data_IF_748477141859
#
_entry.id   IF_748477141859
#
_cell.length_a   1.000
_cell.length_b   1.000
_cell.length_c   1.000
_cell.angle_alpha   90.00
_cell.angle_beta   90.00
_cell.angle_gamma   90.00
#
_symmetry.space_group_name_H-M   'P 1'
#
loop_
_entity.id
_entity.type
_entity.pdbx_description
1 polymer ?
#
# COMPACT_ATOMS: atom_id res chain seq x y z
N UNK A 1 47.51 36.60 58.45
CA UNK A 1 45.80 35.83 58.33
C UNK A 1 45.58 35.53 56.81
N UNK A 2 46.18 34.94 56.30
CA UNK A 2 45.91 34.96 54.71
C UNK A 2 45.16 34.22 54.47
N UNK A 3 43.98 34.85 53.59
CA UNK A 3 42.56 34.12 53.30
C UNK A 3 42.84 33.92 51.80
N UNK A 4 43.08 32.58 51.42
CA UNK A 4 43.05 32.03 50.17
C UNK A 4 41.47 32.10 49.71
N UNK A 5 41.33 32.97 48.10
CA UNK A 5 40.08 32.53 47.71
C UNK A 5 39.94 31.39 46.70
N UNK A 6 39.37 30.01 46.56
CA UNK A 6 38.81 29.30 45.99
C UNK A 6 37.86 29.72 44.98
N UNK A 7 38.38 29.87 43.65
CA UNK A 7 38.14 29.72 42.41
C UNK A 7 37.76 28.48 42.10
N UNK A 8 36.04 28.29 42.08
CA UNK A 8 35.84 27.09 41.27
C UNK A 8 35.21 27.02 39.94
N UNK A 9 35.83 26.42 38.87
CA UNK A 9 35.67 26.72 37.43
C UNK A 9 34.78 25.42 37.43
N UNK A 10 33.45 25.98 37.43
CA UNK A 10 32.27 25.33 36.96
C UNK A 10 32.52 25.13 35.34
N UNK A 11 32.89 24.05 34.84
CA UNK A 11 32.97 23.82 33.32
C UNK A 11 31.83 23.24 32.75
N UNK A 12 30.75 24.26 32.26
CA UNK A 12 29.43 23.98 31.38
C UNK A 12 29.43 23.14 30.38
N UNK A 13 29.22 22.15 30.37
CA UNK A 13 29.65 21.05 28.72
C UNK A 13 27.81 21.09 28.04
N UNK A 14 28.10 22.10 27.66
CA UNK A 14 27.20 22.22 27.02
C UNK A 14 26.90 21.05 25.87
N UNK A 15 26.17 20.02 26.53
CA UNK A 15 25.29 18.75 25.23
C UNK A 15 24.91 19.25 24.05
N UNK A 16 25.77 19.82 23.21
CA UNK A 16 24.91 20.02 21.82
C UNK A 16 24.04 18.44 21.30
N UNK A 17 22.85 18.45 21.40
CA UNK A 17 21.64 17.70 20.46
C UNK A 17 22.42 18.07 19.07
N UNK A 18 23.16 17.56 18.62
CA UNK A 18 22.66 17.56 16.94
C UNK A 18 21.64 17.21 16.43
N UNK A 19 21.13 18.51 15.47
CA UNK A 19 19.92 18.68 15.03
C UNK A 19 20.24 17.84 13.86
N UNK A 20 20.11 16.13 13.67
CA UNK A 20 20.15 15.82 12.04
C UNK A 20 20.45 16.75 10.78
N UNK A 21 20.90 16.78 10.42
CA UNK A 21 20.81 17.99 9.58
C UNK A 21 20.22 17.42 8.09
N UNK A 22 19.22 18.52 8.19
CA UNK A 22 17.80 17.36 6.89
C UNK A 22 18.50 17.57 5.71
N UNK A 23 18.30 16.28 5.08
CA UNK A 23 18.62 15.98 3.56
C UNK A 23 17.86 15.69 2.53
N UNK A 24 17.98 15.90 1.35
CA UNK A 24 17.44 15.87 0.05
C UNK A 24 17.40 14.74 -0.31
N UNK A 25 16.36 13.80 -0.49
CA UNK A 25 16.54 12.71 -1.29
C UNK A 25 15.47 13.29 -2.61
N UNK A 26 16.01 12.63 -3.86
CA UNK A 26 15.06 12.83 -4.99
C UNK A 26 15.78 11.74 -6.20
N UNK A 27 15.19 11.31 -7.16
CA UNK A 27 14.84 10.50 -8.03
C UNK A 27 14.48 10.58 -9.28
N UNK A 28 14.72 9.88 -10.14
CA UNK A 28 13.40 9.61 -11.16
C UNK A 28 13.05 7.90 -11.28
N UNK A 29 11.92 7.70 -12.21
CA UNK A 29 11.66 6.12 -12.29
C UNK A 29 11.05 6.12 -13.91
N UNK A 30 11.68 4.98 -14.07
CA UNK A 30 11.36 4.53 -15.50
C UNK A 30 11.12 3.22 -15.10
N UNK A 31 10.78 2.94 -16.54
CA UNK A 31 9.96 1.18 -16.87
C UNK A 31 11.53 0.51 -17.32
N UNK A 32 11.56 -0.58 -17.47
CA UNK A 32 12.32 -1.34 -18.15
C UNK A 32 12.65 -1.09 -19.81
N UNK A 33 11.31 -0.29 -20.16
CA UNK A 33 11.43 -0.12 -21.71
C UNK A 33 11.82 1.03 -22.05
N UNK A 34 12.22 1.93 -20.80
CA UNK A 34 12.78 3.35 -21.05
C UNK A 34 11.61 4.24 -20.56
N UNK A 35 10.73 4.08 -20.36
CA UNK A 35 8.92 5.34 -20.59
C UNK A 35 9.67 5.22 -19.16
N UNK A 36 9.46 6.97 -18.84
CA UNK A 36 8.95 7.59 -17.29
C UNK A 36 7.96 7.29 -17.03
N UNK A 37 7.76 7.70 -16.06
CA UNK A 37 5.96 7.11 -15.10
C UNK A 37 5.84 8.08 -14.13
N UNK A 38 4.62 8.61 -14.14
CA UNK A 38 4.17 9.59 -13.52
C UNK A 38 2.91 8.76 -12.44
N UNK A 39 3.34 9.47 -11.20
CA UNK A 39 2.06 9.04 -10.09
C UNK A 39 2.91 7.58 -9.49
N UNK A 40 3.98 7.89 -9.60
CA UNK A 40 4.43 6.36 -8.95
C UNK A 40 4.74 6.80 -7.28
N UNK A 41 3.99 6.10 -6.61
CA UNK A 41 4.22 5.93 -4.70
C UNK A 41 5.78 5.73 -4.57
N UNK A 42 6.51 7.00 -4.08
CA UNK A 42 7.93 6.53 -3.72
C UNK A 42 8.02 6.94 -2.09
N UNK A 43 8.68 5.64 -1.36
CA UNK A 43 8.62 5.47 0.17
C UNK A 43 9.91 5.48 0.67
N UNK A 44 10.19 6.38 1.92
CA UNK A 44 11.34 6.34 2.23
C UNK A 44 11.36 6.17 3.68
N UNK A 45 12.08 5.01 4.55
CA UNK A 45 11.76 4.67 6.14
C UNK A 45 12.90 4.71 6.41
N UNK A 46 13.67 5.43 7.22
CA UNK A 46 15.13 5.36 7.77
C UNK A 46 14.51 3.97 8.96
N UNK A 47 16.16 3.72 8.84
CA UNK A 47 16.34 2.29 9.73
C UNK A 47 16.10 2.83 11.39
N UNK A 48 15.60 1.69 12.24
CA UNK A 48 15.18 1.86 13.00
C UNK A 48 13.90 2.80 13.31
N UNK A 49 13.79 3.90 12.38
CA UNK A 49 12.48 4.21 12.70
C UNK A 49 11.14 4.11 12.44
N UNK A 50 10.04 4.37 13.15
CA UNK A 50 8.21 3.61 13.15
C UNK A 50 8.05 4.48 11.70
N UNK A 51 8.28 5.48 10.72
CA UNK A 51 7.90 6.54 10.48
C UNK A 51 8.01 6.10 8.60
N UNK A 52 7.03 6.16 8.00
CA UNK A 52 7.65 6.06 6.57
C UNK A 52 6.96 7.51 5.64
N UNK A 53 7.73 7.89 5.13
CA UNK A 53 7.28 9.15 4.33
C UNK A 53 7.27 9.15 2.76
N UNK A 54 6.26 9.15 2.15
CA UNK A 54 5.51 8.93 0.70
C UNK A 54 5.88 10.05 0.22
N UNK A 55 6.10 9.94 -1.53
CA UNK A 55 5.73 10.89 -2.16
C UNK A 55 5.42 10.18 -3.60
N UNK A 56 5.07 11.25 -4.57
CA UNK A 56 4.50 10.55 -5.88
C UNK A 56 5.40 11.13 -6.85
N UNK A 57 5.75 10.67 -8.05
CA UNK A 57 6.32 10.98 -9.21
C UNK A 57 5.73 11.96 -10.04
N UNK A 58 6.00 12.82 -10.36
CA UNK A 58 5.49 14.15 -11.76
C UNK A 58 5.32 13.45 -12.56
N UNK A 59 5.15 14.12 -13.68
CA UNK A 59 4.72 13.96 -15.11
C UNK A 59 6.38 13.66 -15.92
N UNK A 60 6.95 14.51 -15.43
CA UNK A 60 8.29 13.88 -15.95
C UNK A 60 8.92 12.15 -15.09
N UNK A 61 8.08 11.46 -14.58
CA UNK A 61 8.49 10.64 -13.64
C UNK A 61 9.70 11.32 -12.32
N UNK A 62 10.24 12.23 -11.97
CA UNK A 62 10.60 12.95 -10.87
C UNK A 62 10.26 12.94 -10.16
N UNK A 63 10.54 12.59 -8.36
CA UNK A 63 9.96 12.51 -7.14
C UNK A 63 11.43 13.33 -6.44
N UNK A 64 10.52 14.21 -5.30
CA UNK A 64 11.44 15.09 -4.67
C UNK A 64 10.74 14.80 -2.94
N UNK A 65 11.48 14.31 -2.37
CA UNK A 65 11.31 14.22 -0.65
C UNK A 65 10.97 15.41 -0.16
N UNK A 66 10.77 16.09 1.05
CA UNK A 66 10.70 17.08 1.73
C UNK A 66 11.75 16.46 2.42
N UNK A 67 12.81 17.78 3.30
CA UNK A 67 14.01 17.41 3.78
C UNK A 67 13.70 16.30 5.08
N UNK A 68 14.78 15.34 4.67
CA UNK A 68 14.65 14.05 5.79
C UNK A 68 15.86 13.95 6.79
N UNK A 69 15.90 13.71 7.90
CA UNK A 69 17.04 13.37 9.06
C UNK A 69 18.24 12.24 7.98
N UNK A 70 19.80 13.22 8.12
CA UNK A 70 20.63 12.26 7.58
C UNK A 70 20.35 10.63 8.73
N UNK A 71 20.78 9.69 7.33
CA UNK A 71 20.70 8.53 7.94
C UNK A 71 20.90 7.40 6.87
N UNK A 72 20.59 6.19 7.06
CA UNK A 72 20.67 4.97 6.42
C UNK A 72 18.91 4.43 5.64
N UNK A 73 18.62 4.61 4.70
CA UNK A 73 16.81 4.50 4.62
C UNK A 73 16.75 3.39 3.60
N UNK A 74 15.65 2.62 3.80
CA UNK A 74 15.32 1.74 2.87
C UNK A 74 14.17 2.32 2.12
N UNK A 75 14.20 2.58 0.92
CA UNK A 75 13.60 3.13 -0.19
C UNK A 75 13.07 1.99 -1.12
N UNK A 76 11.48 2.28 -1.33
CA UNK A 76 11.15 1.37 -2.45
C UNK A 76 9.87 2.72 -3.44
N UNK A 77 9.83 1.94 -5.31
CA UNK A 77 8.95 2.63 -5.78
C UNK A 77 7.56 1.17 -6.08
N UNK A 78 6.12 1.79 -5.80
CA UNK A 78 5.20 1.01 -6.24
C UNK A 78 4.52 1.45 -7.23
N UNK A 79 4.05 1.00 -8.00
CA UNK A 79 2.74 1.44 -9.49
C UNK A 79 1.64 0.39 -10.13
N UNK A 80 0.83 0.21 -9.86
CA UNK A 80 0.02 -0.50 -10.65
C UNK A 80 0.56 -1.43 -11.78
N UNK A 81 0.62 -2.61 -11.99
CA UNK A 81 0.81 -3.47 -12.48
C UNK A 81 1.84 -3.64 -12.95
N UNK A 82 3.22 -3.00 -12.13
CA UNK A 82 4.70 -3.18 -11.93
C UNK A 82 5.22 -4.28 -10.77
N UNK A 83 6.28 -4.63 -10.36
CA UNK A 83 6.60 -5.22 -9.53
C UNK A 83 7.19 -4.31 -8.73
N UNK A 84 7.31 -4.40 -7.42
CA UNK A 84 7.55 -3.49 -6.19
C UNK A 84 9.36 -3.38 -6.57
N UNK A 85 9.92 -2.28 -6.81
CA UNK A 85 11.00 -1.86 -6.93
C UNK A 85 11.63 -1.75 -5.66
N UNK A 86 12.76 -2.30 -4.94
CA UNK A 86 13.46 -1.53 -3.20
C UNK A 86 14.87 -1.45 -3.58
N UNK A 87 15.06 -0.60 -2.69
CA UNK A 87 16.93 -0.48 -2.21
C UNK A 87 17.41 0.31 -1.22
N UNK A 88 18.33 0.57 -0.91
CA UNK A 88 18.79 1.75 0.24
C UNK A 88 19.80 2.59 -0.28
N UNK A 89 19.71 3.95 0.42
CA UNK A 89 20.15 5.09 0.58
C UNK A 89 20.85 5.38 1.28
N UNK A 90 21.91 5.67 1.83
CA UNK A 90 23.01 6.64 2.95
C UNK A 90 22.67 8.11 2.51
N UNK A 91 21.40 8.44 3.24
CA UNK A 91 21.79 10.43 3.16
C UNK A 91 22.58 10.96 3.55
N UNK A 92 23.82 10.40 4.29
CA UNK A 92 24.38 11.08 4.86
C UNK A 92 25.82 11.47 3.74
N UNK A 93 25.93 10.24 2.90
CA UNK A 93 26.77 10.49 1.24
C UNK A 93 25.71 11.06 -0.10
N UNK A 94 24.49 10.49 0.00
CA UNK A 94 23.64 10.30 -1.36
C UNK A 94 22.91 10.96 -1.27
N UNK A 95 22.40 11.68 -2.31
CA UNK A 95 21.33 12.54 -2.19
C UNK A 95 19.90 12.16 -3.54
N UNK A 96 20.56 11.45 -3.90
CA UNK A 96 19.61 10.76 -5.27
C UNK A 96 19.90 9.13 -5.15
N UNK A 97 18.71 8.59 -5.59
CA UNK A 97 18.58 7.18 -6.20
C UNK A 97 17.76 7.38 -7.16
N UNK A 98 17.83 6.41 -7.96
CA UNK A 98 16.77 6.31 -9.68
C UNK A 98 16.28 4.96 -9.51
N UNK A 99 15.08 4.76 -9.01
CA UNK A 99 14.26 3.27 -9.71
C UNK A 99 13.75 2.74 -11.28
N UNK A 100 14.47 1.64 -11.50
CA UNK A 100 13.96 1.52 -12.71
C UNK A 100 12.47 0.07 -12.50
N UNK A 101 11.41 0.26 -12.80
CA UNK A 101 9.98 -0.90 -12.37
C UNK A 101 10.03 -1.95 -13.66
N UNK A 102 9.46 -3.31 -13.42
CA UNK A 102 9.77 -4.28 -14.31
C UNK A 102 7.94 -4.05 -13.39
N UNK A 103 7.38 -4.37 -15.12
CA UNK A 103 6.37 -4.76 -16.03
C UNK A 103 5.67 -6.03 -15.33
N UNK A 104 4.52 -5.92 -14.41
CA UNK A 104 4.31 -7.60 -13.80
C UNK A 104 3.78 -8.28 -14.86
N UNK A 105 4.52 -9.68 -15.31
CA UNK A 105 4.41 -10.11 -16.47
C UNK A 105 2.85 -11.28 -15.69
N UNK A 106 2.81 -12.06 -14.54
CA UNK A 106 2.14 -13.03 -14.09
C UNK A 106 0.66 -11.97 -14.30
N UNK A 107 -0.50 -12.43 -14.67
CA UNK A 107 -1.41 -12.06 -14.48
C UNK A 107 -2.59 -12.72 -13.54
N UNK A 108 -2.20 -13.17 -12.42
CA UNK A 108 -3.04 -13.20 -11.29
C UNK A 108 -2.99 -12.12 -10.23
N UNK A 109 -1.34 -12.16 -10.02
CA UNK A 109 -0.21 -10.98 -9.02
C UNK A 109 -1.22 -9.54 -10.00
N UNK A 110 -0.76 -8.95 -10.92
CA UNK A 110 -1.13 -8.41 -11.98
C UNK A 110 -2.88 -7.81 -11.27
N UNK A 111 -3.52 -8.47 -11.17
CA UNK A 111 -5.00 -9.14 -10.84
C UNK A 111 -5.35 -8.52 -9.51
N UNK A 112 -4.87 -9.58 -8.84
CA UNK A 112 -4.34 -8.98 -7.28
C UNK A 112 -4.37 -7.22 -7.08
N UNK A 113 -3.44 -6.95 -7.54
CA UNK A 113 -3.26 -5.46 -7.08
C UNK A 113 -3.88 -4.16 -7.22
N UNK A 114 -5.37 -4.82 -8.38
CA UNK A 114 -6.30 -3.82 -8.88
C UNK A 114 -6.78 -3.56 -7.69
N UNK A 115 -7.33 -1.51 -7.60
CA UNK A 115 -8.40 -1.53 -6.85
C UNK A 115 -10.00 -2.05 -7.35
N UNK A 116 -10.49 -2.10 -6.23
CA UNK A 116 -11.91 -3.01 -6.15
C UNK A 116 -12.88 -2.71 -7.52
N UNK A 117 -12.45 -1.55 -7.75
CA UNK A 117 -13.40 -0.72 -8.95
C UNK A 117 -12.89 -1.26 -10.07
N UNK A 118 -11.61 -1.47 -10.45
CA UNK A 118 -10.88 -1.48 -11.68
C UNK A 118 -11.47 -3.50 -11.73
N UNK A 119 -11.32 -3.88 -10.71
CA UNK A 119 -11.41 -5.46 -10.66
C UNK A 119 -12.83 -5.75 -11.11
N UNK A 120 -13.99 -4.70 -10.74
CA UNK A 120 -15.29 -5.19 -11.07
C UNK A 120 -15.95 -4.64 -12.43
N UNK A 121 -14.60 -3.10 -13.13
CA UNK A 121 -14.53 -3.07 -14.68
C UNK A 121 -13.75 -4.25 -15.26
N UNK A 122 -13.31 -4.78 -14.82
CA UNK A 122 -12.52 -5.88 -15.35
C UNK A 122 -13.60 -7.41 -15.87
N UNK A 123 -14.78 -7.72 -15.15
CA UNK A 123 -15.59 -8.23 -15.41
C UNK A 123 -16.13 -8.42 -16.11
N UNK A 124 -16.77 -9.41 -16.76
CA UNK A 124 -17.41 -10.03 -18.54
C UNK A 124 -18.34 -9.18 -18.83
N UNK A 125 -18.91 -8.50 -19.62
CA UNK A 125 -20.15 -7.90 -19.89
C UNK A 125 -20.11 -8.17 -21.76
N UNK A 126 -19.71 -8.79 -21.99
CA UNK A 126 -19.30 -8.74 -23.51
C UNK A 126 -21.12 -9.58 -24.42
N UNK A 127 -21.75 -10.44 -23.19
CA UNK A 127 -23.18 -10.93 -23.35
C UNK A 127 -23.89 -10.09 -22.69
N UNK A 128 -25.55 -10.34 -23.20
CA UNK A 128 -26.39 -10.33 -22.18
C UNK A 128 -26.30 -10.85 -20.31
N UNK A 129 -25.83 -12.24 -20.64
CA UNK A 129 -25.88 -12.97 -19.65
C UNK A 129 -24.45 -13.01 -18.47
N UNK A 130 -23.31 -12.60 -19.08
CA UNK A 130 -22.96 -11.58 -18.81
C UNK A 130 -22.74 -10.71 -17.84
N UNK A 131 -23.42 -9.52 -18.61
CA UNK A 131 -23.84 -7.81 -17.72
C UNK A 131 -24.30 -8.56 -17.12
N UNK A 132 -25.55 -9.78 -17.09
CA UNK A 132 -26.71 -9.93 -15.34
C UNK A 132 -25.62 -10.78 -14.86
N UNK A 133 -24.81 -11.35 -14.90
CA UNK A 133 -23.94 -11.95 -13.72
C UNK A 133 -23.15 -10.47 -13.11
N UNK A 134 -22.51 -10.12 -13.88
CA UNK A 134 -22.01 -8.61 -13.51
C UNK A 134 -22.77 -7.75 -12.24
N UNK A 135 -24.04 -7.52 -12.85
CA UNK A 135 -25.28 -7.01 -12.08
C UNK A 135 -25.42 -7.74 -10.57
N UNK A 136 -25.50 -8.89 -11.04
CA UNK A 136 -25.80 -9.75 -9.63
C UNK A 136 -24.49 -10.08 -8.68
N UNK A 137 -23.77 -10.25 -9.14
CA UNK A 137 -22.08 -9.81 -8.62
C UNK A 137 -22.50 -8.42 -7.13
N UNK A 138 -22.67 -7.06 -8.73
CA UNK A 138 -22.46 -5.74 -7.56
C UNK A 138 -23.64 -5.97 -6.74
N UNK A 139 -24.84 -6.16 -6.89
CA UNK A 139 -25.83 -5.97 -5.88
C UNK A 139 -26.15 -6.60 -4.71
N UNK A 140 -25.50 -7.88 -5.07
CA UNK A 140 -25.47 -9.04 -4.07
C UNK A 140 -24.27 -9.32 -3.08
N UNK A 141 -22.92 -9.10 -3.61
CA UNK A 141 -22.08 -9.11 -3.14
C UNK A 141 -20.64 -8.02 -2.68
N UNK A 142 -21.49 -6.78 -2.80
CA UNK A 142 -20.18 -5.59 -2.95
C UNK A 142 -21.11 -4.89 -1.03
N UNK A 143 -22.44 -5.43 -0.52
CA UNK A 143 -22.77 -4.95 0.44
C UNK A 143 -22.70 -5.16 1.42
N UNK A 144 -21.40 -5.96 1.71
CA UNK A 144 -20.72 -6.01 3.15
C UNK A 144 -19.05 -6.59 3.36
N UNK A 145 -18.50 -6.04 1.86
CA UNK A 145 -16.59 -6.01 2.07
C UNK A 145 -16.77 -5.31 0.73
N UNK A 146 -15.57 -4.72 0.45
CA UNK A 146 -15.18 -4.28 -0.84
C UNK A 146 -14.84 -5.30 -1.90
N UNK A 147 -15.18 -4.98 -3.14
CA UNK A 147 -15.48 -5.78 -4.42
C UNK A 147 -14.02 -6.47 -4.09
N UNK A 148 -13.00 -5.75 -4.32
CA UNK A 148 -11.25 -6.55 -4.14
C UNK A 148 -11.49 -7.63 -3.13
N UNK A 149 -12.15 -7.53 -2.23
CA UNK A 149 -12.08 -8.91 -1.42
C UNK A 149 -13.16 -9.99 -2.19
N UNK A 150 -13.98 -9.96 -2.79
CA UNK A 150 -14.35 -11.30 -3.42
C UNK A 150 -13.59 -11.54 -4.66
N UNK A 151 -13.42 -10.80 -5.31
CA UNK A 151 -12.59 -10.80 -6.60
C UNK A 151 -11.35 -11.29 -6.33
N UNK A 152 -10.51 -11.22 -5.35
CA UNK A 152 -9.12 -11.17 -5.26
C UNK A 152 -8.68 -12.92 -4.90
N UNK A 153 -9.85 -13.68 -4.76
CA UNK A 153 -9.33 -14.77 -4.41
C UNK A 153 -10.19 -15.86 -5.50
N UNK A 154 -9.72 -17.24 -5.84
CA UNK A 154 -10.56 -18.27 -6.56
C UNK A 154 -10.43 -19.26 -5.95
N UNK A 155 -11.92 -19.86 -5.77
CA UNK A 155 -12.61 -20.64 -5.25
C UNK A 155 -12.91 -22.14 -6.51
N UNK A 156 -13.07 -22.89 -5.97
CA UNK A 156 -14.28 -23.76 -7.13
C UNK A 156 -15.69 -23.68 -6.48
N UNK A 157 -16.39 -24.42 -7.36
CA UNK A 157 -18.42 -24.34 -6.69
C UNK A 157 -18.05 -24.94 -5.44
N UNK A 158 -17.19 -26.02 -4.86
CA UNK A 158 -17.55 -26.35 -3.16
C UNK A 158 -17.09 -25.18 -3.01
N UNK A 159 -16.05 -24.17 -2.56
CA UNK A 159 -15.64 -23.41 -1.96
C UNK A 159 -16.50 -22.05 -1.98
N UNK A 160 -17.01 -21.70 -3.34
CA UNK A 160 -18.01 -21.04 -3.44
C UNK A 160 -19.64 -21.29 -2.59
N UNK A 161 -19.78 -22.60 -2.41
CA UNK A 161 -21.23 -22.81 -1.96
C UNK A 161 -20.88 -22.51 -0.33
N UNK A 162 -20.19 -22.83 -0.02
CA UNK A 162 -19.66 -22.88 1.66
C UNK A 162 -19.28 -21.21 1.82
N UNK A 163 -18.98 -20.45 1.37
CA UNK A 163 -18.71 -19.06 1.44
C UNK A 163 -20.19 -18.60 1.26
N UNK A 164 -21.37 -18.26 0.27
CA UNK A 164 -22.90 -18.22 0.18
C UNK A 164 -23.06 -18.88 0.82
N UNK A 165 -23.28 -20.17 1.36
CA UNK A 165 -24.30 -20.80 2.60
C UNK A 165 -24.18 -20.06 3.97
N UNK A 166 -22.47 -19.69 4.18
CA UNK A 166 -22.24 -18.62 4.98
C UNK A 166 -22.71 -17.24 5.48
N UNK A 167 -22.73 -16.93 4.19
CA UNK A 167 -23.08 -15.46 3.79
C UNK A 167 -24.58 -15.50 3.81
N UNK A 168 -25.50 -16.72 3.70
CA UNK A 168 -26.65 -16.75 3.96
C UNK A 168 -27.35 -16.23 5.49
N UNK A 169 -26.54 -16.79 6.18
CA UNK A 169 -27.06 -17.20 8.13
C UNK A 169 -26.15 -16.34 8.14
N UNK A 170 -24.74 -15.41 8.32
CA UNK A 170 -24.06 -14.79 9.41
C UNK A 170 -24.34 -13.51 8.42
N UNK A 171 -24.55 -12.27 9.43
CA UNK A 171 -24.74 -11.13 9.35
C UNK A 171 -23.33 -10.21 9.35
N UNK A 172 -23.29 -9.08 8.76
CA UNK A 172 -21.97 -8.12 8.59
C UNK A 172 -21.04 -8.44 10.06
N UNK A 173 -22.11 -8.25 10.57
CA UNK A 173 -21.36 -8.33 12.36
C UNK A 173 -20.26 -9.67 12.54
N UNK A 174 -20.61 -10.89 11.75
CA UNK A 174 -19.58 -12.10 12.19
C UNK A 174 -20.11 -12.55 13.10
N UNK A 175 -21.41 -12.15 13.49
CA UNK A 175 -22.25 -13.08 15.12
C UNK A 175 -22.53 -14.45 14.16
N UNK A 176 -22.71 -15.80 14.36
CA UNK A 176 -23.14 -16.66 14.30
C UNK A 176 -24.33 -16.99 14.58
N UNK A 177 -25.72 -16.82 14.18
CA UNK A 177 -26.92 -16.66 14.88
C UNK A 177 -27.60 -18.00 15.40
N UNK A 178 -26.11 -19.58 15.45
CA UNK A 178 -26.80 -20.77 15.67
C UNK A 178 -27.44 -21.62 14.60
N UNK A 179 -27.93 -23.23 14.77
CA UNK A 179 -27.86 -23.77 13.65
C UNK A 179 -29.25 -23.64 12.93
N UNK A 180 -29.93 -22.90 13.55
CA UNK A 180 -31.42 -23.15 12.97
C UNK A 180 -31.64 -21.48 12.43
N UNK A 181 -30.44 -20.94 12.22
CA UNK A 181 -30.73 -19.25 11.45
C UNK A 181 -31.32 -19.52 10.30
N UNK A 182 -32.37 -18.68 10.00
CA UNK A 182 -32.89 -18.18 8.60
C UNK A 182 -32.00 -17.97 7.74
N UNK A 183 -32.41 -18.29 6.21
CA UNK A 183 -31.15 -17.30 5.37
C UNK A 183 -31.61 -16.08 5.59
N UNK A 184 -30.77 -14.82 5.17
CA UNK A 184 -30.91 -13.35 4.41
C UNK A 184 -31.80 -13.57 3.17
N UNK A 185 -32.81 -12.71 3.26
CA UNK A 185 -33.77 -12.69 2.22
C UNK A 185 -32.76 -11.86 0.93
N UNK A 186 -31.91 -10.80 1.13
CA UNK A 186 -30.78 -10.69 -0.08
C UNK A 186 -30.87 -11.24 -0.70
N UNK A 187 -30.31 -12.88 -0.96
CA UNK A 187 -29.86 -13.89 -1.48
C UNK A 187 -30.77 -14.81 -1.82
N UNK A 188 -32.19 -14.99 -1.32
CA UNK A 188 -33.58 -15.45 -1.79
C UNK A 188 -34.12 -14.63 -3.08
N UNK A 189 -34.13 -13.70 -3.35
CA UNK A 189 -34.46 -12.90 -4.04
C UNK A 189 -34.21 -12.61 -5.42
N UNK A 190 -32.98 -13.74 -5.62
CA UNK A 190 -32.40 -13.10 -6.71
C UNK A 190 -31.71 -15.18 -7.17
N UNK A 191 -32.32 -16.19 -6.87
CA UNK A 191 -32.23 -17.38 -7.02
C UNK A 191 -33.36 -17.35 -8.49
#
# INVERSE_FOLDING_TARGET
MKTILLVCAASLLAATAAHAADQLLSGAITSRSGQKLEGVTVSAKLEGSTITTSVYTDTAGNYFFPPLPAGKYRVWAQALGFEMSKGAVDLSSARRHDFTLQEMTDPERRFRQLPGEMMVAALPEASAEDARAKKIFMNNCTGCHSTSYALQFRFDEAGWSKIIDLMKVVPVTGVYPGPNAKANQIMERHQ
#
